data_IF_785969921198
#
_entry.id   IF_785969921198
#
_cell.length_a   1.000
_cell.length_b   1.000
_cell.length_c   1.000
_cell.angle_alpha   90.00
_cell.angle_beta   90.00
_cell.angle_gamma   90.00
#
_symmetry.space_group_name_H-M   'P 1'
#
loop_
_entity.id
_entity.type
_entity.pdbx_description
1 polymer ?
#
# COMPACT_ATOMS: atom_id res chain seq x y z
N UNK A 1 -1.36 -12.80 9.86
CA UNK A 1 -2.26 -11.86 11.05
C UNK A 1 -2.35 -10.81 10.89
N UNK A 2 -3.24 -10.12 10.82
CA UNK A 2 -3.66 -8.82 10.97
C UNK A 2 -3.10 -8.00 11.74
N UNK A 3 -2.89 -6.78 11.37
CA UNK A 3 -2.72 -6.08 12.82
C UNK A 3 -2.99 -5.63 14.06
N UNK A 4 -4.65 -6.22 13.98
CA UNK A 4 -5.59 -5.70 14.29
C UNK A 4 -5.55 -7.44 15.15
N UNK A 5 -5.05 -8.13 15.00
CA UNK A 5 -4.38 -9.84 15.78
C UNK A 5 -3.11 -9.30 16.71
N UNK A 6 -2.60 -8.48 16.09
CA UNK A 6 -1.51 -8.37 16.67
C UNK A 6 -1.41 -7.11 18.03
N UNK A 7 -2.47 -5.98 17.74
CA UNK A 7 -2.78 -5.29 18.57
C UNK A 7 -3.71 -5.95 19.91
N UNK A 8 -4.78 -6.71 19.38
CA UNK A 8 -5.67 -7.50 20.23
C UNK A 8 -4.72 -8.51 21.07
N UNK A 9 -4.36 -9.48 20.61
CA UNK A 9 -3.63 -10.80 21.07
C UNK A 9 -2.31 -10.68 21.33
N UNK A 10 -1.41 -9.86 21.58
CA UNK A 10 0.00 -10.21 21.90
C UNK A 10 -0.26 -9.03 23.33
N UNK A 11 0.98 -9.48 24.80
CA UNK A 11 1.16 -8.78 25.75
C UNK A 11 1.47 -7.45 25.40
N UNK A 12 1.65 -7.08 24.04
CA UNK A 12 2.24 -5.95 23.76
C UNK A 12 2.68 -5.13 22.88
N UNK A 13 1.28 -3.82 23.15
CA UNK A 13 0.97 -3.43 21.84
C UNK A 13 1.39 -2.59 20.86
N UNK A 14 1.13 -2.05 19.78
CA UNK A 14 2.85 -1.58 18.76
C UNK A 14 2.92 0.02 19.67
N UNK A 15 2.16 0.63 20.36
CA UNK A 15 2.46 2.32 21.06
C UNK A 15 3.93 1.86 22.65
N UNK A 16 4.02 0.12 22.86
CA UNK A 16 4.69 -0.09 24.09
C UNK A 16 6.12 -1.35 22.96
N UNK A 17 6.05 -1.38 21.77
CA UNK A 17 7.08 -1.74 20.82
C UNK A 17 8.26 -0.91 21.20
N UNK A 18 9.69 -1.61 20.55
CA UNK A 18 10.86 -0.92 20.81
C UNK A 18 10.47 -0.82 19.27
N UNK A 19 12.18 -0.04 18.49
CA UNK A 19 12.27 -0.07 17.37
C UNK A 19 12.79 -1.20 16.67
N UNK A 20 13.84 -2.03 17.54
CA UNK A 20 14.05 -3.48 16.75
C UNK A 20 12.55 -3.71 16.64
N UNK A 21 12.08 -4.01 17.47
CA UNK A 21 10.82 -4.88 17.18
C UNK A 21 9.95 -4.34 16.10
N UNK A 22 9.91 -3.04 15.68
CA UNK A 22 9.09 -2.12 14.77
C UNK A 22 9.55 -2.28 13.68
N UNK A 23 11.14 -2.73 13.18
CA UNK A 23 11.74 -3.04 12.19
C UNK A 23 11.43 -4.52 11.98
N UNK A 24 11.56 -5.28 12.79
CA UNK A 24 11.33 -6.71 12.63
C UNK A 24 9.80 -6.93 12.14
N UNK A 25 8.75 -6.43 12.04
CA UNK A 25 7.77 -6.08 12.27
C UNK A 25 7.34 -5.68 10.53
N UNK A 26 8.38 -4.75 10.00
CA UNK A 26 8.21 -4.05 9.04
C UNK A 26 8.16 -5.12 7.57
N UNK A 27 9.71 -5.75 8.12
CA UNK A 27 10.56 -7.04 7.39
C UNK A 27 9.24 -8.06 7.00
N UNK A 28 8.42 -8.63 8.07
CA UNK A 28 7.52 -9.24 7.55
C UNK A 28 6.25 -8.82 6.83
N UNK A 29 5.92 -7.72 7.39
CA UNK A 29 4.79 -7.28 6.15
C UNK A 29 5.01 -6.60 4.64
N UNK A 30 6.49 -6.41 4.53
CA UNK A 30 7.22 -6.73 3.27
C UNK A 30 6.96 -7.39 2.31
N UNK A 31 7.93 -8.55 3.27
CA UNK A 31 7.36 -9.78 2.88
C UNK A 31 6.17 -10.29 2.18
N UNK A 32 5.22 -10.30 2.93
CA UNK A 32 3.89 -10.62 2.83
C UNK A 32 3.14 -9.59 1.80
N UNK A 33 3.52 -8.44 1.75
CA UNK A 33 2.95 -7.47 0.74
C UNK A 33 3.70 -8.27 -0.22
N UNK A 34 4.82 -8.44 -0.99
CA UNK A 34 5.22 -9.11 -2.05
C UNK A 34 5.07 -10.46 -2.54
N UNK A 35 4.75 -11.30 -1.40
CA UNK A 35 3.56 -12.77 -2.15
C UNK A 35 2.81 -12.19 -2.61
N UNK A 36 1.87 -11.66 -1.94
CA UNK A 36 0.55 -11.16 -2.47
C UNK A 36 0.64 -10.55 -3.90
N UNK A 37 1.62 -9.27 -3.66
CA UNK A 37 2.16 -8.96 -5.31
C UNK A 37 2.39 -10.31 -6.36
N UNK A 38 3.38 -11.07 -6.09
CA UNK A 38 3.07 -12.42 -7.08
C UNK A 38 2.09 -13.20 -7.07
N UNK A 39 1.38 -13.13 -6.94
CA UNK A 39 -0.18 -14.34 -6.63
C UNK A 39 -0.77 -13.19 -7.51
N UNK A 40 -1.16 -12.21 -6.93
CA UNK A 40 -2.23 -10.80 -8.07
C UNK A 40 -1.33 -11.07 -9.40
N UNK A 41 0.19 -10.97 -9.67
CA UNK A 41 0.60 -10.78 -10.52
C UNK A 41 0.11 -12.38 -11.91
N UNK A 42 0.11 -13.38 -11.08
CA UNK A 42 0.40 -14.84 -11.76
C UNK A 42 -1.25 -14.71 -12.06
N UNK A 43 -2.31 -14.69 -11.34
CA UNK A 43 -3.58 -14.45 -11.49
C UNK A 43 -4.05 -14.17 -12.67
N UNK A 44 -3.57 -12.86 -12.64
CA UNK A 44 -3.71 -11.84 -13.65
C UNK A 44 -3.23 -12.44 -15.24
N UNK A 45 -2.13 -13.02 -15.14
CA UNK A 45 -1.06 -14.01 -16.24
C UNK A 45 -2.33 -15.12 -16.58
N UNK A 46 -2.88 -16.13 -15.67
CA UNK A 46 -3.97 -17.01 -15.48
C UNK A 46 -5.23 -16.04 -16.87
N UNK A 47 -5.70 -15.50 -16.10
CA UNK A 47 -6.92 -14.77 -16.24
C UNK A 47 -6.77 -14.33 -18.09
N UNK A 48 -5.70 -14.31 -18.29
CA UNK A 48 -5.26 -13.56 -19.64
C UNK A 48 -5.09 -15.14 -20.49
N UNK A 49 -4.73 -16.02 -20.06
CA UNK A 49 -4.41 -17.20 -20.81
C UNK A 49 -6.14 -17.49 -20.87
N UNK A 50 -6.77 -17.76 -20.26
CA UNK A 50 -8.32 -18.64 -20.26
C UNK A 50 -9.29 -17.08 -20.92
N UNK A 51 -8.88 -15.89 -20.63
CA UNK A 51 -9.21 -15.02 -21.95
C UNK A 51 -9.06 -15.60 -23.42
N UNK A 52 -7.81 -15.73 -23.53
CA UNK A 52 -7.46 -15.90 -25.18
C UNK A 52 -7.70 -17.39 -25.52
N UNK A 53 -7.84 -18.47 -24.55
CA UNK A 53 -8.33 -19.85 -24.75
C UNK A 53 -9.53 -19.45 -24.71
N UNK A 54 -10.34 -18.60 -24.38
CA UNK A 54 -11.84 -18.86 -24.85
C UNK A 54 -12.42 -18.21 -25.98
N UNK A 55 -11.50 -17.06 -26.24
CA UNK A 55 -11.96 -16.30 -27.49
C UNK A 55 -11.46 -16.93 -28.77
N UNK A 56 -10.42 -18.29 -28.68
CA UNK A 56 -10.30 -19.46 -29.83
C UNK A 56 -11.23 -20.78 -29.42
N UNK A 57 -11.55 -20.54 -28.69
CA UNK A 57 -12.54 -22.00 -28.57
C UNK A 57 -13.43 -21.42 -29.63
N UNK A 58 -13.79 -23.09 -30.14
CA UNK A 58 -15.62 -23.07 -30.88
C UNK A 58 -16.20 -23.78 -30.64
N UNK A 59 -16.33 -24.40 -29.32
CA UNK A 59 -17.43 -25.24 -28.83
C UNK A 59 -17.83 -24.55 -27.39
N UNK A 60 -19.39 -24.52 -27.66
CA UNK A 60 -20.13 -23.30 -26.48
C UNK A 60 -19.69 -23.79 -24.62
N UNK A 61 -19.67 -25.50 -24.92
CA UNK A 61 -19.74 -25.54 -23.34
C UNK A 61 -18.42 -25.15 -23.00
N UNK A 62 -17.28 -25.52 -23.52
CA UNK A 62 -15.96 -25.47 -23.16
C UNK A 62 -15.61 -23.92 -22.69
N UNK A 63 -16.27 -22.74 -23.99
CA UNK A 63 -16.31 -21.68 -23.35
C UNK A 63 -17.04 -20.97 -22.17
N UNK A 64 -18.12 -21.61 -22.19
CA UNK A 64 -18.91 -21.57 -20.87
C UNK A 64 -18.09 -21.99 -19.76
N UNK A 65 -17.55 -23.16 -19.86
CA UNK A 65 -16.27 -23.63 -18.39
C UNK A 65 -15.01 -22.40 -18.58
N UNK A 66 -14.77 -21.93 -20.03
CA UNK A 66 -13.37 -21.11 -19.07
C UNK A 66 -14.10 -19.82 -18.86
N UNK A 67 -15.31 -19.39 -19.17
CA UNK A 67 -15.64 -18.02 -18.88
C UNK A 67 -16.00 -18.28 -17.25
N UNK A 68 -16.63 -19.55 -16.27
CA UNK A 68 -16.99 -19.23 -15.40
C UNK A 68 -15.65 -19.39 -14.61
N UNK A 69 -14.82 -20.54 -14.88
CA UNK A 69 -13.35 -20.04 -14.56
C UNK A 69 -12.21 -19.04 -14.23
N UNK A 70 -12.57 -17.83 -15.52
CA UNK A 70 -12.22 -16.12 -15.49
C UNK A 70 -12.82 -15.82 -14.10
N UNK A 71 -13.85 -16.36 -14.34
CA UNK A 71 -15.18 -15.51 -13.07
C UNK A 71 -14.53 -15.50 -11.62
N UNK A 72 -14.16 -17.07 -11.28
CA UNK A 72 -13.51 -17.28 -10.32
C UNK A 72 -12.01 -17.04 -9.72
N UNK A 73 -11.26 -17.03 -10.81
CA UNK A 73 -9.90 -16.12 -10.80
C UNK A 73 -10.12 -14.80 -10.55
N UNK A 74 -10.94 -14.41 -11.59
CA UNK A 74 -11.44 -12.88 -11.14
C UNK A 74 -11.89 -12.23 -9.36
N UNK A 75 -12.86 -13.20 -8.82
CA UNK A 75 -13.25 -12.99 -7.52
C UNK A 75 -12.10 -13.43 -6.77
N UNK A 76 -11.01 -14.45 -6.91
CA UNK A 76 -9.38 -14.31 -6.01
C UNK A 76 -8.80 -13.37 -5.96
N UNK A 77 -8.33 -12.55 -7.42
CA UNK A 77 -7.82 -11.73 -7.61
C UNK A 77 -8.48 -10.53 -7.24
N UNK A 78 -9.61 -10.09 -6.58
CA UNK A 78 -10.14 -8.98 -5.72
C UNK A 78 -9.91 -9.21 -4.67
N UNK A 79 -10.05 -10.65 -3.76
CA UNK A 79 -9.71 -10.78 -2.58
C UNK A 79 -8.58 -10.90 -2.44
N UNK A 80 -7.55 -11.05 -2.89
CA UNK A 80 -5.86 -10.70 -2.51
C UNK A 80 -5.56 -9.54 -2.94
N UNK A 81 -6.50 -8.67 -4.01
CA UNK A 81 -6.45 -7.13 -4.15
C UNK A 81 -6.72 -6.30 -2.37
N UNK A 82 -7.63 -6.68 -1.98
CA UNK A 82 -7.60 -6.48 -0.64
C UNK A 82 -7.05 -6.68 0.45
N UNK A 83 -6.59 -8.00 0.60
CA UNK A 83 -5.15 -8.46 1.29
C UNK A 83 -4.75 -7.21 1.16
N UNK A 84 -4.01 -7.22 0.13
CA UNK A 84 -2.71 -6.21 -0.04
C UNK A 84 -2.68 -4.95 -0.03
N UNK A 85 -4.30 -4.38 0.20
CA UNK A 85 -4.78 -3.19 0.56
C UNK A 85 -4.35 -2.86 2.10
N UNK A 86 -5.21 -4.02 2.85
CA UNK A 86 -5.05 -4.54 4.07
C UNK A 86 -3.46 -4.36 4.62
N UNK A 87 -2.79 -5.29 4.15
CA UNK A 87 -0.93 -5.68 4.60
C UNK A 87 -0.38 -3.76 4.15
N UNK A 88 -1.22 -3.31 2.82
CA UNK A 88 0.25 -2.17 2.69
C UNK A 88 -0.16 -0.95 3.60
N UNK A 89 -1.40 -1.10 4.53
CA UNK A 89 -1.57 0.06 5.26
C UNK A 89 -1.36 0.03 6.82
N UNK A 90 -1.41 -1.46 6.89
CA UNK A 90 -0.44 -2.41 8.13
C UNK A 90 1.10 -1.70 8.35
N UNK A 91 1.78 -1.98 7.05
CA UNK A 91 3.11 -1.51 7.12
C UNK A 91 3.48 -0.68 6.93
N UNK A 92 2.48 0.95 6.44
CA UNK A 92 2.75 2.65 6.56
C UNK A 92 2.67 2.31 8.51
N UNK A 93 1.37 2.09 8.72
CA UNK A 93 1.31 2.04 10.41
C UNK A 93 2.80 1.69 10.95
N UNK A 94 3.26 0.63 11.13
CA UNK A 94 4.41 0.02 11.58
C UNK A 94 5.78 1.11 11.05
N UNK A 95 5.81 1.69 9.70
CA UNK A 95 6.72 2.72 9.60
C UNK A 95 6.70 3.94 10.34
N UNK A 96 5.54 4.23 10.56
CA UNK A 96 5.35 5.60 11.19
C UNK A 96 5.55 5.67 12.25
N UNK A 97 5.21 4.55 12.92
CA UNK A 97 5.55 4.04 14.44
C UNK A 97 7.06 4.18 14.73
N UNK A 98 7.53 3.03 13.74
CA UNK A 98 9.14 3.42 14.32
C UNK A 98 9.85 4.72 13.86
N UNK A 99 9.43 5.82 12.98
CA UNK A 99 9.77 7.29 13.17
C UNK A 99 9.29 7.50 14.21
N UNK A 100 8.42 8.14 14.39
CA UNK A 100 7.96 8.47 15.70
C UNK A 100 8.67 8.00 17.32
N UNK A 101 8.99 6.73 17.12
CA UNK A 101 10.32 6.60 18.22
C UNK A 101 11.19 6.46 18.15
N UNK A 102 11.93 6.54 16.79
CA UNK A 102 12.99 7.47 17.02
C UNK A 102 13.83 8.68 16.58
N UNK A 103 12.19 9.57 16.79
CA UNK A 103 12.48 11.22 16.99
C UNK A 103 11.78 11.02 18.83
N UNK A 104 11.59 10.34 19.16
CA UNK A 104 10.99 10.19 20.35
C UNK A 104 12.69 10.13 21.13
N UNK A 105 13.13 8.93 20.98
CA UNK A 105 14.38 8.75 21.71
C UNK A 105 15.61 9.73 21.15
N UNK A 106 15.41 10.86 19.98
CA UNK A 106 16.29 11.38 19.64
C UNK A 106 15.61 12.92 20.78
N UNK A 107 14.27 12.98 20.87
CA UNK A 107 13.96 13.92 21.07
C UNK A 107 14.04 13.88 23.15
N UNK A 108 13.79 12.67 23.86
CA UNK A 108 14.00 12.71 24.50
C UNK A 108 15.67 13.16 25.24
N UNK A 109 16.48 13.08 24.37
CA UNK A 109 17.85 13.53 24.50
C UNK A 109 18.18 14.89 24.61
N UNK A 110 16.39 15.72 23.86
CA UNK A 110 16.44 16.81 23.66
C UNK A 110 15.31 18.04 24.75
N UNK A 111 15.30 17.24 25.12
CA UNK A 111 13.82 17.91 25.91
C UNK A 111 12.09 17.94 25.76
N UNK A 112 12.32 17.36 24.62
CA UNK A 112 11.16 17.57 23.86
C UNK A 112 9.81 16.47 23.94
N UNK A 113 8.39 16.87 24.55
CA UNK A 113 7.31 16.00 24.56
C UNK A 113 6.57 15.69 23.64
N UNK A 114 7.09 15.90 22.08
CA UNK A 114 6.19 15.18 20.99
C UNK A 114 6.45 14.03 20.95
N UNK A 115 4.89 13.39 20.35
CA UNK A 115 4.55 12.16 19.47
C UNK A 115 4.51 11.27 20.47
N UNK A 116 3.16 11.29 21.57
CA UNK A 116 2.68 10.43 22.11
C UNK A 116 1.34 9.64 21.34
N UNK A 117 1.48 8.87 20.31
CA UNK A 117 0.05 8.33 19.43
C UNK A 117 -0.83 7.07 20.96
N UNK A 118 -2.20 8.11 21.58
CA UNK A 118 -2.74 7.02 21.90
C UNK A 118 -3.60 5.97 21.86
N UNK A 119 -3.77 5.10 22.92
CA UNK A 119 -4.43 4.15 22.36
C UNK A 119 -6.06 3.72 21.55
N UNK A 120 -6.77 5.04 21.76
CA UNK A 120 -7.52 4.92 21.15
C UNK A 120 -7.13 6.00 19.56
N UNK A 121 -6.36 6.50 19.63
CA UNK A 121 -6.21 6.72 18.04
C UNK A 121 -5.27 5.70 17.07
N UNK A 122 -5.01 4.63 18.28
CA UNK A 122 -4.55 3.22 17.20
C UNK A 122 -5.74 2.37 16.81
N UNK A 123 -6.70 2.32 18.08
CA UNK A 123 -8.09 1.80 17.80
C UNK A 123 -9.01 2.28 16.31
N UNK A 124 -8.40 3.56 16.29
CA UNK A 124 -9.43 4.39 14.94
C UNK A 124 -8.25 3.59 13.96
N UNK A 125 -6.93 3.91 14.15
CA UNK A 125 -6.21 3.08 12.50
C UNK A 125 -6.92 2.08 12.41
N UNK A 126 -6.45 1.26 13.26
CA UNK A 126 -7.18 -0.75 13.54
C UNK A 126 -8.25 -0.24 11.94
N UNK A 127 -9.23 0.30 12.71
CA UNK A 127 -10.56 0.54 11.53
C UNK A 127 -10.59 1.38 10.65
N UNK A 128 -9.81 1.98 10.12
CA UNK A 128 -9.24 2.53 9.60
C UNK A 128 -8.66 1.46 8.04
N UNK A 129 -7.65 0.05 8.78
CA UNK A 129 -6.98 -0.52 7.85
C UNK A 129 -7.74 -1.51 7.19
N UNK A 130 -9.14 -2.21 8.53
CA UNK A 130 -10.10 -3.01 8.17
C UNK A 130 -11.01 -2.73 6.80
N UNK A 131 -11.00 -1.36 6.70
CA UNK A 131 -11.96 -0.70 5.46
C UNK A 131 -11.83 -0.71 4.65
N UNK A 132 -12.30 -1.98 3.34
CA UNK A 132 -11.61 -1.80 2.42
C UNK A 132 -12.28 -0.38 1.02
N UNK A 133 -13.50 0.26 1.43
CA UNK A 133 -13.75 1.41 0.83
C UNK A 133 -12.33 2.39 1.05
N UNK A 134 -11.42 2.50 2.16
CA UNK A 134 -10.44 3.46 2.20
C UNK A 134 -9.27 2.45 1.37
N UNK A 135 -8.52 3.33 0.53
CA UNK A 135 -7.54 3.05 -0.53
C UNK A 135 -6.09 3.58 0.14
N UNK A 136 -5.07 3.43 0.02
CA UNK A 136 -3.88 3.50 0.54
C UNK A 136 -3.37 5.21 0.89
N UNK A 137 -3.46 5.62 -0.32
CA UNK A 137 -3.61 7.24 -0.25
C UNK A 137 -4.76 7.80 0.34
N UNK A 138 -5.84 7.43 0.63
CA UNK A 138 -6.73 8.08 2.06
C UNK A 138 -6.30 7.92 2.82
N UNK A 139 -5.73 6.83 3.10
CA UNK A 139 -5.41 6.38 4.68
C UNK A 139 -3.85 6.63 5.13
N UNK A 140 -3.33 6.84 3.99
CA UNK A 140 -1.77 7.71 4.36
C UNK A 140 -2.56 9.30 4.95
N UNK A 141 -3.13 9.85 4.40
CA UNK A 141 -3.64 11.19 4.53
C UNK A 141 -4.16 11.52 6.04
N UNK A 142 -5.16 10.56 6.16
CA UNK A 142 -5.56 10.07 7.71
C UNK A 142 -4.64 9.93 8.89
N UNK A 143 -3.34 9.17 8.74
CA UNK A 143 -2.38 8.62 9.30
C UNK A 143 -1.44 9.96 9.24
N UNK A 144 -0.96 10.86 8.60
CA UNK A 144 -0.67 11.80 8.43
C UNK A 144 -1.47 12.74 9.39
N UNK A 145 -2.69 12.93 9.17
CA UNK A 145 -3.58 13.93 10.12
C UNK A 145 -3.96 13.62 11.40
N UNK A 146 -4.12 12.33 12.18
CA UNK A 146 -3.97 11.70 13.19
C UNK A 146 -2.77 11.93 13.76
N UNK A 147 -1.47 11.85 12.93
CA UNK A 147 0.03 11.46 13.96
C UNK A 147 0.55 13.61 13.96
N UNK A 148 0.21 14.33 12.81
CA UNK A 148 0.14 15.69 12.43
C UNK A 148 -0.14 16.79 13.68
N UNK A 149 -1.27 16.31 14.78
CA UNK A 149 -1.64 16.62 15.64
C UNK A 149 -0.51 16.30 16.94
N UNK A 150 0.71 16.17 17.02
CA UNK A 150 1.80 16.08 17.46
C UNK A 150 3.43 16.31 17.05
N UNK A 151 3.11 16.67 16.16
CA UNK A 151 4.37 16.92 15.26
C UNK A 151 4.13 17.81 13.36
N UNK A 152 5.03 19.12 13.45
CA UNK A 152 4.98 19.27 12.35
C UNK A 152 6.21 18.60 11.24
N UNK A 153 5.76 18.54 9.97
CA UNK A 153 5.39 17.20 9.23
C UNK A 153 6.45 17.46 7.63
N UNK A 154 7.73 16.45 8.50
CA UNK A 154 8.56 16.11 7.34
C UNK A 154 7.72 14.90 6.19
N UNK A 155 7.08 15.45 5.26
CA UNK A 155 7.06 14.74 4.06
C UNK A 155 7.66 13.90 3.48
N UNK A 156 7.88 12.61 3.92
CA UNK A 156 8.87 11.72 3.47
C UNK A 156 8.28 10.18 3.58
N UNK A 157 7.71 9.71 3.93
CA UNK A 157 7.45 8.68 4.17
C UNK A 157 6.20 7.66 4.56
N UNK A 158 5.33 7.79 3.70
CA UNK A 158 4.09 6.42 3.66
C UNK A 158 3.39 6.92 2.62
N UNK A 159 3.63 6.96 1.04
CA UNK A 159 2.37 7.36 -0.01
C UNK A 159 3.23 7.06 -1.10
N UNK A 160 2.08 7.05 -2.24
CA UNK A 160 3.25 7.40 -3.01
C UNK A 160 3.04 9.54 -3.32
N UNK A 161 4.69 9.94 -3.41
CA UNK A 161 4.63 11.08 -3.84
C UNK A 161 4.06 11.45 -4.78
N UNK A 162 4.11 12.91 -5.15
CA UNK A 162 3.82 14.00 -6.46
C UNK A 162 3.74 12.76 -7.54
N UNK A 163 5.32 12.21 -7.67
CA UNK A 163 5.90 11.63 -8.57
C UNK A 163 5.74 10.21 -8.65
N UNK A 164 4.97 9.95 -8.22
CA UNK A 164 4.55 7.92 -7.97
C UNK A 164 2.93 8.59 -8.58
N UNK A 165 2.30 9.27 -7.81
CA UNK A 165 0.69 9.56 -8.28
C UNK A 165 1.49 10.18 -10.24
N UNK A 166 1.79 11.08 -10.41
CA UNK A 166 2.24 11.23 -12.02
C UNK A 166 2.33 10.13 -12.62
N UNK A 167 3.33 9.24 -12.15
CA UNK A 167 3.74 7.78 -12.68
C UNK A 167 2.36 6.88 -12.82
N UNK A 168 1.68 6.88 -11.79
CA UNK A 168 -0.11 6.13 -11.81
C UNK A 168 -1.13 7.00 -12.79
N UNK A 169 -1.04 8.13 -13.18
CA UNK A 169 -1.49 8.73 -14.28
C UNK A 169 -0.89 8.54 -15.41
N UNK A 170 0.53 8.23 -15.68
CA UNK A 170 0.96 7.91 -17.07
C UNK A 170 0.13 6.30 -17.25
N UNK A 171 0.17 6.02 -16.26
CA UNK A 171 0.15 4.40 -16.15
C UNK A 171 -1.42 4.06 -16.78
N UNK A 172 -2.60 5.16 -16.28
CA UNK A 172 -4.09 5.15 -16.56
C UNK A 172 -3.89 5.66 -18.03
N UNK A 173 -3.49 6.49 -18.32
CA UNK A 173 -3.18 6.75 -19.94
C UNK A 173 -2.97 5.71 -20.69
N UNK A 174 -1.77 5.19 -20.52
CA UNK A 174 -1.60 4.10 -21.10
C UNK A 174 -2.78 3.15 -21.43
N UNK A 175 -2.98 2.17 -20.37
CA UNK A 175 -4.50 1.65 -20.00
C UNK A 175 -5.52 2.29 -21.06
N UNK A 176 -5.88 3.62 -20.83
CA UNK A 176 -6.73 4.17 -21.93
C UNK A 176 -6.62 4.63 -23.30
N UNK A 177 -5.23 3.55 -23.77
CA UNK A 177 -4.79 4.01 -25.50
C UNK A 177 -4.16 5.27 -25.32
N UNK A 178 -4.12 6.42 -24.56
CA UNK A 178 -3.60 7.48 -24.86
C UNK A 178 -2.27 7.61 -24.99
N UNK A 179 -1.44 6.93 -24.16
CA UNK A 179 0.01 6.43 -24.53
C UNK A 179 0.04 5.04 -25.05
N UNK A 180 0.29 5.00 -25.85
CA UNK A 180 0.36 3.34 -27.29
C UNK A 180 1.78 2.60 -26.66
N UNK A 181 2.75 3.77 -27.00
CA UNK A 181 4.35 3.29 -27.17
C UNK A 181 4.71 3.13 -25.17
N UNK A 182 5.06 1.53 -24.55
CA UNK A 182 5.67 1.69 -23.26
C UNK A 182 7.04 2.20 -23.02
N UNK A 183 7.58 3.05 -24.05
CA UNK A 183 8.72 4.03 -24.13
C UNK A 183 8.10 5.50 -23.46
N UNK A 184 7.65 5.97 -24.47
CA UNK A 184 7.08 6.83 -24.45
C UNK A 184 6.45 7.13 -23.01
N UNK A 185 6.08 6.37 -22.44
CA UNK A 185 5.30 6.20 -21.22
C UNK A 185 6.49 6.20 -20.02
N UNK A 186 7.50 5.42 -20.24
CA UNK A 186 8.32 5.47 -19.61
C UNK A 186 9.34 6.81 -19.54
N UNK A 187 9.70 7.13 -20.49
CA UNK A 187 10.38 9.01 -20.84
C UNK A 187 9.54 9.71 -20.17
N UNK A 188 8.44 9.85 -20.39
CA UNK A 188 7.12 11.23 -19.94
C UNK A 188 7.10 10.77 -18.20
N UNK A 189 7.23 9.48 -17.49
CA UNK A 189 7.57 9.20 -16.62
C UNK A 189 8.47 9.54 -15.67
N UNK A 190 10.11 9.44 -16.76
CA UNK A 190 11.24 9.85 -15.64
C UNK A 190 11.11 11.43 -15.93
N UNK A 191 10.21 11.99 -16.93
CA UNK A 191 11.05 13.65 -17.20
C UNK A 191 10.17 14.11 -15.76
N UNK A 192 8.68 13.99 -15.52
CA UNK A 192 8.08 14.26 -14.13
C UNK A 192 8.80 14.04 -13.27
N UNK A 193 9.24 12.82 -13.02
CA UNK A 193 10.19 12.52 -11.46
C UNK A 193 11.01 13.70 -11.70
N UNK A 194 12.03 13.80 -12.49
CA UNK A 194 12.87 14.71 -12.21
C UNK A 194 12.48 16.15 -12.34
N UNK A 195 11.73 16.89 -12.90
CA UNK A 195 11.19 17.73 -12.61
C UNK A 195 10.74 18.32 -11.61
N UNK A 196 9.99 17.01 -10.53
CA UNK A 196 9.79 17.25 -9.22
C UNK A 196 10.88 17.29 -8.53
N UNK A 197 12.07 16.29 -8.57
CA UNK A 197 12.99 16.45 -7.75
C UNK A 197 13.96 17.77 -8.24
N UNK A 198 13.83 18.29 -9.47
CA UNK A 198 14.85 19.82 -9.60
C UNK A 198 13.95 20.58 -9.10
N UNK A 199 12.91 20.56 -8.63
CA UNK A 199 12.34 21.89 -7.95
C UNK A 199 12.97 22.50 -6.21
N UNK A 200 14.24 22.50 -5.71
CA UNK A 200 14.31 22.56 -4.55
C UNK A 200 14.06 24.04 -4.43
N UNK A 201 13.47 24.37 -2.76
CA UNK A 201 12.90 25.79 -2.41
C UNK A 201 12.05 26.79 -2.69
N UNK A 202 11.44 27.12 -2.99
CA UNK A 202 10.77 28.50 -2.50
C UNK A 202 9.72 28.90 -1.43
#
# INVERSE_FOLDING_TARGET
MNLLDWLRRKNKPLSKMTRQELRRQELLLDKDRTQLLKKIEKLAADKQGLFERGASEKTPEVRRMLAQEFELKTSEQLMLGRQLNVRSKEAMTVARMRMIRENLERGKAHGSRLGLVSEKDLLRLGRLIESDAISVEMYQQRLDEMLALGAGVDEGAAGLSEAGRSVMDIWAKMDTGLIKDPGEGLDEADRRVREQHAAPEG
#
